data_IF_212258146521
#
_entry.id   IF_212258146521
#
_cell.length_a   1.000
_cell.length_b   1.000
_cell.length_c   1.000
_cell.angle_alpha   90.00
_cell.angle_beta   90.00
_cell.angle_gamma   90.00
#
_symmetry.space_group_name_H-M   'P 1'
#
loop_
_entity.id
_entity.type
_entity.pdbx_description
1 polymer ?
#
# COMPACT_ATOMS: atom_id res chain seq x y z
N UNK A 1 -5.06 24.56 -8.01
CA UNK A 1 -3.81 24.94 -6.84
C UNK A 1 -3.96 23.53 -6.19
N UNK A 2 -3.18 23.09 -5.55
CA UNK A 2 -3.74 21.45 -5.03
C UNK A 2 -4.43 22.07 -3.40
N UNK A 3 -5.48 21.13 -3.18
CA UNK A 3 -6.25 21.31 -2.00
C UNK A 3 -5.84 20.75 -0.89
N UNK A 4 -5.30 21.54 0.04
CA UNK A 4 -3.83 20.98 1.07
C UNK A 4 -4.79 20.57 2.00
N UNK A 5 -6.28 20.98 2.66
CA UNK A 5 -6.90 21.05 3.57
C UNK A 5 -8.27 20.33 3.50
N UNK A 6 -9.18 19.47 4.23
CA UNK A 6 -10.53 19.18 3.68
C UNK A 6 -11.80 20.39 4.49
N UNK A 7 -11.22 20.76 5.32
CA UNK A 7 -12.17 21.46 5.91
C UNK A 7 -11.64 22.27 7.30
N UNK A 8 -11.50 23.70 6.93
CA UNK A 8 -10.64 24.31 8.67
C UNK A 8 -11.33 23.68 10.01
N UNK A 9 -12.73 22.67 10.00
CA UNK A 9 -12.63 22.06 11.66
C UNK A 9 -11.96 21.20 11.77
N UNK A 10 -11.93 20.44 10.69
CA UNK A 10 -10.38 18.98 10.40
C UNK A 10 -9.60 19.33 10.80
N UNK A 11 -8.81 21.03 10.53
CA UNK A 11 -7.46 21.29 10.49
C UNK A 11 -7.69 21.69 12.22
N UNK A 12 -8.48 21.87 12.87
CA UNK A 12 -8.63 22.41 14.43
C UNK A 12 -9.03 21.75 15.15
N UNK A 13 -9.60 20.45 14.69
CA UNK A 13 -10.37 19.45 15.45
C UNK A 13 -9.30 18.44 15.29
N UNK A 14 -8.95 17.85 14.58
CA UNK A 14 -7.80 16.32 14.57
C UNK A 14 -6.60 16.70 13.59
N UNK A 15 -6.26 18.19 13.32
CA UNK A 15 -4.83 18.87 12.72
C UNK A 15 -4.65 18.01 11.39
N UNK A 16 -5.45 17.82 10.81
CA UNK A 16 -5.62 17.21 9.18
C UNK A 16 -5.25 18.02 8.30
N UNK A 17 -4.37 18.02 7.62
CA UNK A 17 -3.36 18.72 6.79
C UNK A 17 -2.88 17.70 5.42
N UNK A 18 -3.03 18.11 4.36
CA UNK A 18 -2.47 17.24 3.16
C UNK A 18 -0.99 17.76 2.75
N UNK A 19 -0.27 16.53 3.21
CA UNK A 19 1.16 16.66 2.66
C UNK A 19 1.51 17.17 0.75
N UNK A 20 1.80 17.88 0.29
CA UNK A 20 1.81 18.07 -0.96
C UNK A 20 2.59 16.84 -1.71
N UNK A 21 1.94 16.40 -3.04
CA UNK A 21 2.33 15.24 -3.42
C UNK A 21 4.33 15.25 -3.79
N UNK A 22 4.91 17.01 -3.99
CA UNK A 22 5.99 17.08 -4.44
C UNK A 22 6.84 16.95 -3.20
N UNK A 23 6.31 17.12 -1.84
CA UNK A 23 6.80 17.03 -0.59
C UNK A 23 7.01 15.74 -0.10
N UNK A 24 5.96 14.82 -0.32
CA UNK A 24 6.13 13.24 -0.18
C UNK A 24 6.71 12.55 -0.72
N UNK A 25 7.08 12.98 -2.17
CA UNK A 25 7.97 12.60 -2.90
C UNK A 25 9.95 12.96 -2.35
N UNK A 26 9.92 14.07 -2.34
CA UNK A 26 10.91 14.09 -1.66
C UNK A 26 11.38 13.40 -0.33
N UNK A 27 10.01 13.27 0.71
CA UNK A 27 10.56 12.42 1.93
C UNK A 27 10.70 11.36 1.83
N UNK A 28 9.85 10.44 1.10
CA UNK A 28 9.98 8.99 0.84
C UNK A 28 11.59 8.95 -0.08
N UNK A 29 11.96 9.43 -1.07
CA UNK A 29 13.49 9.72 -1.81
C UNK A 29 14.65 10.26 -0.42
N UNK A 30 14.20 10.38 0.70
CA UNK A 30 15.45 10.20 1.61
C UNK A 30 15.34 8.61 2.52
N UNK A 31 14.49 7.55 2.47
CA UNK A 31 14.79 6.21 2.64
C UNK A 31 15.83 5.91 1.92
N UNK A 32 16.87 4.60 2.37
CA UNK A 32 17.04 4.07 1.68
C UNK A 32 16.87 3.24 0.86
N UNK A 33 17.25 2.50 -0.39
CA UNK A 33 16.61 2.41 -1.21
C UNK A 33 16.01 0.24 -1.00
N UNK A 34 16.59 -0.03 -0.32
CA UNK A 34 16.17 -1.24 0.23
C UNK A 34 15.25 -1.03 1.24
N UNK A 35 14.66 -0.31 1.81
CA UNK A 35 13.09 0.43 1.83
C UNK A 35 12.08 -0.11 1.09
N UNK A 36 12.21 -0.03 -0.42
CA UNK A 36 11.37 -0.21 -1.28
C UNK A 36 11.41 -2.02 -1.55
N UNK A 37 12.48 -2.97 -1.45
CA UNK A 37 12.02 -4.53 -1.02
C UNK A 37 10.54 -4.62 -0.69
N UNK A 38 10.24 -5.72 -1.48
CA UNK A 38 8.93 -6.11 -1.29
C UNK A 38 8.39 -6.57 0.10
N UNK A 39 9.19 -6.89 0.56
CA UNK A 39 9.23 -7.83 1.86
C UNK A 39 9.45 -7.12 3.43
N UNK A 40 9.85 -5.30 2.86
CA UNK A 40 10.31 -4.58 3.89
C UNK A 40 9.03 -3.86 4.41
N UNK A 41 8.98 -3.57 5.63
CA UNK A 41 7.94 -3.41 6.60
C UNK A 41 7.41 -1.73 6.47
N UNK A 42 6.55 -1.01 6.00
CA UNK A 42 6.55 0.18 6.56
C UNK A 42 5.27 0.85 7.47
N UNK A 43 5.27 1.45 8.61
CA UNK A 43 4.08 2.21 9.09
C UNK A 43 3.94 3.50 8.88
N UNK A 44 2.62 4.30 8.83
CA UNK A 44 2.15 5.45 8.81
C UNK A 44 1.59 5.20 9.97
N UNK A 45 1.85 5.91 11.09
CA UNK A 45 0.55 5.41 12.38
C UNK A 45 -0.38 6.96 12.05
N UNK A 46 -1.01 7.95 10.96
CA UNK A 46 -1.34 9.01 10.90
C UNK A 46 -1.68 9.11 9.59
N UNK A 47 -2.09 8.33 8.75
CA UNK A 47 -2.23 8.02 7.21
C UNK A 47 -2.63 9.26 6.34
N UNK A 48 -3.90 9.78 6.67
CA UNK A 48 -4.91 10.27 6.42
C UNK A 48 -5.56 9.46 4.87
N UNK A 49 -5.25 9.87 4.20
CA UNK A 49 -5.51 9.20 2.70
C UNK A 49 -4.54 8.57 2.14
N UNK A 50 -3.34 8.57 2.55
CA UNK A 50 -2.26 7.68 2.27
C UNK A 50 -1.14 8.13 1.61
N UNK A 51 -0.97 9.26 1.54
CA UNK A 51 -0.02 9.88 0.42
C UNK A 51 1.20 9.17 0.55
N UNK A 52 1.80 9.25 2.07
CA UNK A 52 2.92 8.27 1.75
C UNK A 52 3.02 6.90 1.72
N UNK A 53 1.72 6.18 2.09
CA UNK A 53 1.74 4.92 1.20
C UNK A 53 2.00 4.42 0.13
N UNK A 54 0.86 5.21 -0.62
CA UNK A 54 1.33 5.46 -1.88
C UNK A 54 2.21 5.69 -2.78
N UNK A 55 3.27 6.55 -2.48
CA UNK A 55 4.30 6.34 -2.89
C UNK A 55 5.78 5.75 -2.70
N UNK A 56 5.09 4.89 -1.39
CA UNK A 56 5.93 4.06 -1.33
C UNK A 56 5.79 2.38 -1.25
N UNK A 57 4.24 2.23 -2.12
CA UNK A 57 3.82 1.14 -2.56
C UNK A 57 4.43 1.24 -3.75
N UNK A 58 3.76 2.26 -5.05
CA UNK A 58 3.92 2.52 -5.72
C UNK A 58 5.60 2.69 -6.29
N UNK A 59 6.89 2.80 -5.65
CA UNK A 59 8.14 2.50 -6.17
C UNK A 59 8.72 0.62 -5.59
N UNK A 60 7.74 0.48 -4.49
CA UNK A 60 7.75 -1.25 -4.72
C UNK A 60 7.41 -2.03 -5.65
N UNK A 61 5.92 -1.91 -6.26
CA UNK A 61 5.63 -2.13 -7.21
C UNK A 61 6.42 -1.87 -8.66
N UNK A 62 7.01 -0.16 -8.70
CA UNK A 62 7.91 -0.19 -10.28
C UNK A 62 8.90 -0.65 -9.99
N UNK A 63 9.79 -1.01 -8.52
CA UNK A 63 10.86 -1.65 -8.41
C UNK A 63 10.91 -3.29 -9.24
N UNK A 64 9.81 -3.97 -8.52
CA UNK A 64 9.52 -5.05 -8.81
C UNK A 64 9.53 -5.52 -10.47
N UNK A 65 8.38 -4.24 -11.20
CA UNK A 65 7.52 -4.13 -12.68
C UNK A 65 9.67 -4.30 -13.72
N UNK A 66 10.35 -3.30 -12.84
CA UNK A 66 11.68 -3.36 -14.11
C UNK A 66 12.40 -4.79 -13.35
N UNK A 67 12.20 -5.10 -12.67
CA UNK A 67 13.49 -6.65 -12.13
C UNK A 67 13.44 -7.19 -12.89
N UNK A 68 14.41 -8.24 -13.03
CA UNK A 68 14.64 -9.69 -14.08
C UNK A 68 14.29 -10.82 -13.90
N UNK A 69 13.09 -10.74 -12.93
CA UNK A 69 12.40 -11.76 -12.74
C UNK A 69 10.87 -12.18 -13.52
N UNK A 70 11.09 -13.38 -13.27
CA UNK A 70 10.09 -14.27 -13.91
C UNK A 70 8.67 -13.62 -13.38
N UNK A 71 8.16 -12.93 -14.56
CA UNK A 71 6.44 -12.74 -14.02
C UNK A 71 5.52 -12.90 -13.31
N UNK A 72 5.71 -14.67 -12.57
CA UNK A 72 5.31 -15.47 -11.26
C UNK A 72 5.72 -14.77 -10.47
N UNK A 73 7.05 -14.40 -10.13
CA UNK A 73 7.82 -13.78 -8.69
C UNK A 73 7.29 -12.64 -8.78
N UNK A 74 7.36 -11.91 -10.10
CA UNK A 74 6.80 -9.93 -9.93
C UNK A 74 5.87 -10.42 -9.46
N UNK A 75 4.37 -11.37 -9.65
CA UNK A 75 3.23 -11.27 -9.12
C UNK A 75 3.35 -11.37 -7.66
N UNK A 76 3.70 -12.56 -7.10
CA UNK A 76 4.61 -12.53 -5.84
C UNK A 76 4.95 -11.46 -5.32
N UNK A 77 5.79 -11.14 -5.90
CA UNK A 77 6.15 -9.97 -5.17
C UNK A 77 5.67 -8.39 -4.91
N UNK A 78 4.57 -8.49 -5.50
CA UNK A 78 3.41 -7.45 -5.35
C UNK A 78 2.40 -7.75 -4.65
N UNK A 79 1.81 -8.96 -4.24
CA UNK A 79 1.23 -9.21 -3.10
C UNK A 79 2.17 -8.84 -1.60
N UNK A 80 3.49 -9.75 -1.72
CA UNK A 80 4.03 -9.29 -0.18
C UNK A 80 4.32 -7.85 -0.16
N UNK A 81 4.44 -7.09 -1.48
CA UNK A 81 4.69 -5.58 -1.08
C UNK A 81 3.36 -4.78 -0.57
N UNK A 82 1.94 -5.30 -0.98
CA UNK A 82 0.97 -4.84 -0.29
C UNK A 82 0.99 -4.98 0.68
N UNK A 83 1.07 -6.37 1.04
CA UNK A 83 1.14 -6.79 2.40
C UNK A 83 2.00 -6.36 3.68
N UNK A 84 3.29 -5.16 2.75
CA UNK A 84 4.26 -5.00 3.85
C UNK A 84 3.97 -3.43 4.12
N UNK A 85 2.36 -2.88 3.17
CA UNK A 85 1.91 -1.33 3.79
C UNK A 85 1.20 -1.20 5.03
N UNK A 86 1.31 -0.34 5.95
CA UNK A 86 0.59 -0.58 6.93
C UNK A 86 0.01 0.92 7.38
N UNK A 87 -1.17 1.23 7.86
CA UNK A 87 -1.53 2.70 8.08
C UNK A 87 -2.38 3.00 9.57
N UNK A 88 -2.58 4.11 10.27
CA UNK A 88 -3.67 3.93 11.06
C UNK A 88 -4.10 5.55 11.02
N UNK A 89 -5.10 5.51 10.49
CA UNK A 89 -5.89 7.27 10.61
C UNK A 89 -7.21 7.07 12.06
N UNK A 90 -7.50 8.04 12.11
CA UNK A 90 -8.18 8.64 13.08
C UNK A 90 -9.68 8.68 12.74
N UNK A 91 -9.76 8.85 11.65
CA UNK A 91 -10.99 9.67 10.71
C UNK A 91 -11.24 8.12 10.14
N UNK A 92 -12.44 7.54 9.98
CA UNK A 92 -12.64 6.33 9.08
C UNK A 92 -12.55 6.77 7.52
N UNK A 93 -13.49 8.19 6.66
CA UNK A 93 -13.52 8.48 5.65
C UNK A 93 -12.09 8.53 5.10
N UNK A 94 -11.19 8.89 5.59
CA UNK A 94 -9.30 8.95 5.33
C UNK A 94 -8.81 7.57 4.82
N UNK A 95 -9.33 6.30 6.13
CA UNK A 95 -9.00 5.31 5.87
C UNK A 95 -9.56 4.54 4.82
N UNK A 96 -10.68 4.60 4.31
CA UNK A 96 -11.76 4.13 3.34
C UNK A 96 -10.90 5.00 1.63
N UNK A 97 -10.69 6.37 1.95
CA UNK A 97 -10.22 6.78 0.75
C UNK A 97 -8.66 6.55 0.10
N UNK A 98 -8.15 5.89 1.40
CA UNK A 98 -6.45 5.39 1.82
C UNK A 98 -6.47 4.06 0.66
N UNK A 99 -7.35 2.80 1.42
CA UNK A 99 -7.66 1.80 1.13
C UNK A 99 -7.90 1.61 -0.47
N UNK A 100 -8.69 3.01 -0.64
CA UNK A 100 -9.45 2.72 -2.18
C UNK A 100 -8.54 3.07 -3.15
N UNK A 101 -7.39 3.63 -2.75
CA UNK A 101 -6.38 4.52 -3.25
C UNK A 101 -5.11 4.09 -3.51
N UNK A 102 -4.74 2.97 -2.52
CA UNK A 102 -3.55 1.75 -2.64
C UNK A 102 -4.18 0.73 -3.36
N UNK A 103 -5.28 0.11 -3.16
CA UNK A 103 -6.37 -1.08 -4.39
C UNK A 103 -6.26 -0.58 -6.09
N UNK A 104 -6.47 0.69 -6.48
CA UNK A 104 -6.70 1.29 -7.68
C UNK A 104 -5.21 1.21 -8.08
N UNK A 105 -4.42 1.74 -7.11
CA UNK A 105 -2.83 1.64 -7.61
C UNK A 105 -1.80 0.06 -8.36
N UNK A 106 -2.36 -0.74 -7.06
CA UNK A 106 -2.45 -2.68 -7.13
C UNK A 106 -2.68 -2.96 -8.44
N UNK A 107 -4.30 -2.28 -8.82
CA UNK A 107 -4.78 -2.95 -10.07
C UNK A 107 -4.21 -2.26 -11.25
N UNK A 108 -3.49 -0.90 -11.24
CA UNK A 108 -3.13 -0.59 -12.46
C UNK A 108 -1.89 -1.57 -12.67
N UNK A 109 -1.01 -1.32 -11.50
CA UNK A 109 0.41 -2.18 -11.94
C UNK A 109 0.41 -3.85 -11.90
N UNK A 110 -0.65 -4.50 -11.51
CA UNK A 110 -1.12 -5.64 -11.89
C UNK A 110 -1.22 -6.01 -13.54
N UNK A 111 -2.25 -5.29 -13.74
CA UNK A 111 -2.52 -4.96 -15.04
C UNK A 111 -1.67 -4.73 -16.22
N UNK A 112 -0.57 -4.01 -15.48
CA UNK A 112 0.67 -4.41 -16.16
C UNK A 112 1.60 -5.19 -16.65
N UNK A 113 1.16 -6.42 -16.12
CA UNK A 113 1.46 -8.06 -16.04
C UNK A 113 0.13 -8.80 -17.11
N UNK A 114 -0.39 -8.31 -17.24
CA UNK A 114 -2.05 -9.06 -18.30
C UNK A 114 -2.63 -9.87 -16.99
N UNK A 115 -2.44 -9.52 -15.85
CA UNK A 115 -2.83 -10.29 -14.21
C UNK A 115 -4.40 -9.78 -14.19
N UNK A 116 -5.15 -10.65 -13.81
CA UNK A 116 -6.50 -10.13 -13.00
C UNK A 116 -6.19 -10.05 -11.39
N UNK A 117 -6.26 -9.37 -10.52
CA UNK A 117 -6.32 -8.99 -8.67
C UNK A 117 -6.93 -10.45 -8.32
N UNK A 118 -6.27 -10.68 -7.42
CA UNK A 118 -7.58 -11.68 -6.24
C UNK A 118 -8.28 -10.31 -5.88
N UNK A 119 -9.34 -10.18 -5.77
CA UNK A 119 -9.78 -8.89 -4.73
C UNK A 119 -10.30 -9.51 -3.62
N UNK A 120 -10.92 -10.21 -3.53
CA UNK A 120 -10.90 -10.72 -1.85
C UNK A 120 -9.73 -11.11 -1.22
N UNK A 121 -8.26 -11.02 -1.39
CA UNK A 121 -6.94 -11.06 -1.09
C UNK A 121 -6.49 -9.63 -0.53
N UNK A 122 -6.90 -8.82 -2.02
CA UNK A 122 -6.57 -7.47 -1.64
C UNK A 122 -6.85 -6.83 -0.62
N UNK A 123 -8.61 -6.57 -0.68
CA UNK A 123 -9.66 -6.34 0.57
C UNK A 123 -9.21 -6.68 1.55
N UNK A 124 -9.06 -8.10 1.68
CA UNK A 124 -8.56 -8.90 3.56
C UNK A 124 -6.78 -8.26 3.62
N UNK A 125 -5.83 -8.17 2.91
CA UNK A 125 -4.81 -6.81 2.95
C UNK A 125 -5.34 -5.54 3.29
N UNK A 126 -5.92 -5.07 2.88
CA UNK A 126 -6.06 -3.90 3.02
C UNK A 126 -6.54 -3.69 4.13
N UNK A 127 -8.06 -4.72 4.56
CA UNK A 127 -8.64 -4.14 5.06
C UNK A 127 -7.99 -4.57 7.08
N UNK A 128 -7.29 -5.30 6.90
CA UNK A 128 -6.23 -5.59 8.34
C UNK A 128 -5.57 -4.37 8.23
N UNK A 129 -4.30 -4.21 7.34
CA UNK A 129 -3.03 -3.18 7.52
C UNK A 129 -3.35 -1.81 7.68
N UNK A 130 -4.55 -1.33 6.93
CA UNK A 130 -4.86 0.07 6.98
C UNK A 130 -6.33 0.16 7.84
N UNK A 131 -5.94 0.85 9.03
CA UNK A 131 -6.97 0.34 9.99
C UNK A 131 -7.41 1.71 10.46
N UNK A 132 -8.57 2.04 11.18
CA UNK A 132 -9.05 3.48 11.67
C UNK A 132 -8.67 3.07 13.15
N UNK A 133 -7.99 3.86 14.15
CA UNK A 133 -8.03 4.12 15.32
C UNK A 133 -6.84 5.53 15.73
N UNK A 134 -6.56 5.42 17.06
CA UNK A 134 -6.20 6.24 17.49
C UNK A 134 -4.91 5.44 17.68
N UNK A 135 -3.70 5.88 16.75
CA UNK A 135 -1.98 5.34 17.20
C UNK A 135 -1.54 5.69 18.85
N UNK A 136 -2.20 6.38 19.30
CA UNK A 136 -1.47 7.09 20.65
C UNK A 136 -2.12 6.05 21.81
N UNK A 137 -3.29 5.53 21.58
CA UNK A 137 -4.09 5.21 22.60
C UNK A 137 -3.73 3.34 22.43
N UNK A 138 -4.64 3.54 20.90
CA UNK A 138 -5.06 1.83 20.23
C UNK A 138 -3.80 1.63 20.76
N UNK A 139 -4.04 -0.23 20.66
CA UNK A 139 -3.39 -1.38 20.48
C UNK A 139 -3.64 -2.13 19.19
N UNK A 140 -2.72 -2.01 18.05
CA UNK A 140 -2.87 -2.53 16.98
C UNK A 140 -2.03 -4.02 16.64
N UNK A 141 -3.16 -5.20 15.90
CA UNK A 141 -2.68 -6.37 15.55
C UNK A 141 -2.78 -6.22 13.87
N UNK A 142 -1.36 -5.89 13.57
CA UNK A 142 -1.38 -5.94 11.68
C UNK A 142 -1.19 -7.35 11.44
N UNK A 143 -2.05 -8.28 10.52
CA UNK A 143 -1.93 -9.24 9.94
C UNK A 143 -0.35 -8.96 9.16
N UNK A 144 0.54 -9.76 9.68
CA UNK A 144 1.96 -10.45 9.10
C UNK A 144 1.80 -11.40 8.27
N UNK A 145 1.83 -10.75 7.18
CA UNK A 145 1.49 -11.54 5.51
C UNK A 145 2.76 -12.25 5.13
N UNK A 146 3.25 -13.24 5.22
CA UNK A 146 4.49 -13.25 4.13
C UNK A 146 3.52 -14.31 2.76
N UNK A 147 4.02 -14.04 1.76
CA UNK A 147 3.40 -14.54 1.10
C UNK A 147 4.10 -15.74 0.43
N UNK A 148 3.54 -16.51 -0.09
CA UNK A 148 4.38 -17.82 -0.57
C UNK A 148 3.57 -18.77 -1.61
N UNK A 149 3.94 -19.20 -2.82
CA UNK A 149 3.17 -20.04 -3.66
C UNK A 149 3.85 -21.80 -3.38
N UNK A 150 2.83 -22.28 -2.67
CA UNK A 150 3.17 -23.78 -2.87
C UNK A 150 2.46 -24.04 -4.21
N UNK A 151 3.48 -24.92 -4.70
CA UNK A 151 3.35 -25.48 -5.73
C UNK A 151 1.91 -25.98 -6.28
N UNK A 152 1.34 -25.66 -7.26
CA UNK A 152 -0.01 -26.46 -8.05
C UNK A 152 -1.05 -25.21 -7.55
N UNK A 153 -1.18 -24.26 -8.16
CA UNK A 153 -2.69 -23.42 -8.29
C UNK A 153 -3.31 -23.03 -6.94
N UNK A 154 -2.61 -21.23 -7.20
CA UNK A 154 -3.51 -20.53 -6.68
C UNK A 154 -4.57 -20.12 -7.37
N UNK A 155 -5.85 -19.19 -7.46
CA UNK A 155 -7.08 -18.73 -8.38
C UNK A 155 -6.61 -17.38 -8.96
N UNK A 156 -5.17 -17.51 -8.68
CA UNK A 156 -4.30 -16.72 -9.89
C UNK A 156 -3.63 -17.49 -10.77
N UNK A 157 -4.40 -17.16 -12.62
CA UNK A 157 -4.02 -18.05 -13.37
C UNK A 157 -2.50 -16.84 -13.77
N UNK A 158 -1.33 -17.36 -13.45
CA UNK A 158 -0.24 -16.97 -13.86
C UNK A 158 0.23 -18.47 -14.65
N UNK A 159 0.49 -18.47 -15.84
CA UNK A 159 1.06 -19.02 -16.88
C UNK A 159 2.36 -19.54 -16.15
N UNK A 160 2.23 -20.98 -15.62
CA UNK A 160 3.64 -21.36 -15.14
C UNK A 160 4.38 -21.88 -16.40
N UNK A 161 5.58 -21.90 -16.79
CA UNK A 161 6.32 -22.68 -17.96
C UNK A 161 6.08 -23.87 -17.97
N UNK A 162 6.52 -24.72 -18.78
CA UNK A 162 6.85 -25.68 -19.15
C UNK A 162 8.03 -26.51 -18.75
#
# INVERSE_FOLDING_TARGET
MEKLTKSKARVRDFGEVYTPQKLVQKMTALLPEESFEPEKKILEPSCGTGNFLYDILNRKLCKILVGPKHPYYKVLNMYQALASVYGVDIQLDNVIECQSRLKSLFYERLAMLGIKPNEGLVDTILGNNIRRGNALEDTFMFLDLEVFFKGSRTDIDVPQDS
#
